data_IF_496262453798
#
_entry.id   IF_496262453798
#
_cell.length_a   1.000
_cell.length_b   1.000
_cell.length_c   1.000
_cell.angle_alpha   90.00
_cell.angle_beta   90.00
_cell.angle_gamma   90.00
#
_symmetry.space_group_name_H-M   'P 1'
#
loop_
_entity.id
_entity.type
_entity.pdbx_description
1 polymer ?
#
# COMPACT_ATOMS: atom_id res chain seq x y z
N UNK A 1 4.40 -11.17 21.45
CA UNK A 1 5.36 -10.32 20.85
C UNK A 1 4.72 -10.51 19.31
N UNK A 2 3.88 -9.83 18.94
CA UNK A 2 3.82 -9.50 17.54
C UNK A 2 5.06 -8.89 16.87
N UNK A 3 5.80 -9.61 15.93
CA UNK A 3 7.03 -8.71 15.06
C UNK A 3 6.06 -7.56 14.44
N UNK A 4 6.92 -5.62 15.43
CA UNK A 4 6.72 -4.54 14.58
C UNK A 4 6.39 -4.22 13.57
N UNK A 5 6.90 -4.98 12.52
CA UNK A 5 6.10 -4.55 11.15
C UNK A 5 5.10 -5.56 10.02
N UNK A 6 4.22 -5.10 9.63
CA UNK A 6 3.97 -5.94 8.28
C UNK A 6 4.40 -5.54 7.22
N UNK A 7 5.24 -6.67 6.38
CA UNK A 7 5.80 -6.27 4.92
C UNK A 7 5.18 -6.55 4.33
N UNK A 8 4.46 -6.06 3.10
CA UNK A 8 3.45 -6.01 2.01
C UNK A 8 4.88 -5.95 0.65
N UNK A 9 4.64 -7.07 0.39
CA UNK A 9 6.08 -7.30 -0.89
C UNK A 9 5.28 -7.64 -2.02
N UNK A 10 6.26 -7.12 -3.13
CA UNK A 10 5.47 -6.57 -4.62
C UNK A 10 6.26 -6.94 -5.59
N UNK A 11 6.55 -7.99 -6.48
CA UNK A 11 7.63 -8.04 -7.51
C UNK A 11 7.39 -8.01 -8.67
N UNK A 12 8.13 -7.18 -9.87
CA UNK A 12 8.31 -6.93 -11.34
C UNK A 12 9.10 -7.24 -11.65
N UNK A 13 9.29 -7.88 -13.14
CA UNK A 13 10.45 -7.95 -13.59
C UNK A 13 11.64 -7.04 -14.38
N UNK A 14 9.97 -6.78 -15.18
CA UNK A 14 10.20 -6.26 -16.51
C UNK A 14 11.36 -4.83 -16.92
N UNK A 15 10.71 -3.70 -16.00
CA UNK A 15 10.60 -2.71 -15.94
C UNK A 15 11.52 -1.71 -15.00
N UNK A 16 11.81 -0.70 -14.90
CA UNK A 16 12.66 -0.07 -13.84
C UNK A 16 11.23 0.76 -13.16
N UNK A 17 11.44 1.01 -12.01
CA UNK A 17 10.23 1.87 -11.09
C UNK A 17 9.87 2.60 -11.87
N UNK A 18 10.96 3.82 -12.78
CA UNK A 18 10.51 5.41 -13.07
C UNK A 18 9.52 4.51 -14.39
N UNK A 19 9.91 3.94 -15.36
CA UNK A 19 9.75 3.52 -16.80
C UNK A 19 8.25 2.86 -16.32
N UNK A 20 8.10 2.00 -15.14
CA UNK A 20 6.71 1.31 -15.00
C UNK A 20 5.32 2.76 -14.56
N UNK A 21 5.83 3.70 -13.88
CA UNK A 21 5.19 4.95 -13.47
C UNK A 21 4.84 5.88 -15.16
N UNK A 22 5.66 5.29 -15.82
CA UNK A 22 5.27 6.59 -17.35
C UNK A 22 4.60 5.79 -18.44
N UNK A 23 4.35 4.03 -18.05
CA UNK A 23 4.19 3.43 -19.23
C UNK A 23 3.25 2.68 -19.07
N UNK A 24 2.53 2.04 -17.76
CA UNK A 24 1.54 1.11 -17.09
C UNK A 24 0.75 2.44 -16.76
N UNK A 25 -0.32 2.40 -17.15
CA UNK A 25 -1.33 3.01 -16.84
C UNK A 25 -1.67 2.86 -15.49
N UNK A 26 -2.14 1.26 -15.05
CA UNK A 26 -2.63 0.62 -13.96
C UNK A 26 -1.66 0.14 -13.12
N UNK A 27 -0.53 1.11 -12.92
CA UNK A 27 0.51 0.96 -12.09
C UNK A 27 0.24 0.97 -10.60
N UNK A 28 0.69 0.51 -9.71
CA UNK A 28 0.28 0.66 -8.25
C UNK A 28 1.30 1.94 -7.67
N UNK A 29 2.15 2.89 -8.31
CA UNK A 29 2.49 3.26 -7.75
C UNK A 29 2.31 5.04 -7.98
N UNK A 30 2.62 6.12 -7.56
CA UNK A 30 2.39 7.40 -8.71
C UNK A 30 3.13 8.35 -8.26
N UNK A 31 3.63 10.02 -8.81
CA UNK A 31 4.32 10.74 -8.46
C UNK A 31 3.04 11.49 -7.52
N UNK A 32 3.41 12.21 -6.21
CA UNK A 32 2.72 13.22 -5.63
C UNK A 32 3.52 14.29 -6.10
N UNK A 33 2.56 15.43 -5.92
CA UNK A 33 2.58 17.09 -6.12
C UNK A 33 4.18 17.24 -5.80
N UNK A 34 4.51 17.03 -5.11
CA UNK A 34 6.29 17.02 -4.88
C UNK A 34 7.39 16.28 -5.75
N UNK A 35 6.55 15.29 -6.76
CA UNK A 35 7.62 14.40 -7.39
C UNK A 35 8.23 13.08 -6.33
N UNK A 36 7.74 13.28 -5.27
CA UNK A 36 7.97 11.69 -4.56
C UNK A 36 7.18 10.57 -5.04
N UNK A 37 8.01 9.56 -4.94
CA UNK A 37 6.99 8.16 -5.14
C UNK A 37 6.22 7.64 -4.22
N UNK A 38 5.05 7.29 -4.33
CA UNK A 38 4.04 6.30 -3.09
C UNK A 38 2.84 5.91 -3.92
N UNK A 39 2.33 5.02 -2.99
CA UNK A 39 1.65 4.09 -3.23
C UNK A 39 0.17 5.13 -3.34
N UNK A 40 -0.25 4.60 -4.99
CA UNK A 40 -2.07 5.28 -5.03
C UNK A 40 -2.63 4.58 -4.47
N UNK A 41 -3.21 6.13 -3.80
CA UNK A 41 -4.65 5.90 -2.93
C UNK A 41 -5.69 5.27 -3.11
N UNK A 42 -6.22 5.21 -4.19
CA UNK A 42 -7.09 4.39 -4.97
C UNK A 42 -6.87 3.07 -5.60
N UNK A 43 -5.55 2.75 -5.50
CA UNK A 43 -5.16 1.79 -5.92
C UNK A 43 -5.74 0.17 -5.26
N UNK A 44 -5.71 -0.98 -5.43
CA UNK A 44 -6.23 -1.88 -4.90
C UNK A 44 -5.24 -2.48 -3.82
N UNK A 45 -3.63 -2.51 -4.19
CA UNK A 45 -2.74 -2.83 -3.04
C UNK A 45 -2.83 -2.13 -1.84
N UNK A 46 -3.06 -0.52 -2.20
CA UNK A 46 -3.16 0.25 -1.09
C UNK A 46 -4.68 -0.03 -0.10
N UNK A 47 -5.82 -0.49 -0.53
CA UNK A 47 -7.24 -1.03 0.26
C UNK A 47 -6.26 -2.65 1.06
N UNK A 48 -5.46 -3.64 0.52
CA UNK A 48 -4.77 -4.66 1.49
C UNK A 48 -3.99 -4.03 2.23
N UNK A 49 -2.79 -3.43 1.94
CA UNK A 49 -2.38 -2.47 2.96
C UNK A 49 -3.00 -2.21 4.28
N UNK A 50 -4.25 -1.11 3.60
CA UNK A 50 -4.84 -0.51 4.84
C UNK A 50 -5.37 -1.81 5.31
N UNK A 51 -6.07 -2.62 4.75
CA UNK A 51 -6.99 -3.66 5.82
C UNK A 51 -5.84 -4.65 6.33
N UNK A 52 -4.81 -4.97 6.06
CA UNK A 52 -3.86 -5.90 7.06
C UNK A 52 -3.46 -4.81 8.15
N UNK A 53 -3.00 -3.48 7.87
CA UNK A 53 -2.68 -2.43 9.11
C UNK A 53 -3.54 -2.31 10.12
N UNK A 54 -5.24 -2.32 9.69
CA UNK A 54 -6.38 -2.50 10.68
C UNK A 54 -6.47 -3.71 11.31
N UNK A 55 -6.46 -4.58 10.58
CA UNK A 55 -6.93 -5.85 11.28
C UNK A 55 -5.81 -6.35 12.33
N UNK A 56 -4.31 -6.16 11.60
CA UNK A 56 -3.26 -6.80 13.14
C UNK A 56 -2.91 -5.82 13.76
N UNK A 57 -3.43 -4.64 13.79
CA UNK A 57 -3.70 -3.51 14.66
C UNK A 57 -1.89 -2.40 14.91
N UNK A 58 -1.29 -3.03 13.50
CA UNK A 58 0.01 -2.71 13.40
C UNK A 58 0.34 -0.82 13.62
N UNK A 59 1.23 -0.39 13.73
CA UNK A 59 1.22 1.12 13.37
C UNK A 59 1.76 1.60 12.04
N UNK A 60 2.49 0.48 11.18
CA UNK A 60 2.58 0.69 10.36
C UNK A 60 3.13 -0.45 9.03
N UNK A 61 3.12 -0.83 7.86
CA UNK A 61 3.30 -1.35 7.10
C UNK A 61 4.37 -0.87 6.38
N UNK A 62 5.39 -1.55 6.26
CA UNK A 62 6.69 -1.25 4.83
C UNK A 62 6.13 -1.92 3.43
N UNK A 63 5.55 -1.17 2.54
CA UNK A 63 5.62 -1.43 1.00
C UNK A 63 6.58 -1.47 0.50
N UNK A 64 7.46 -2.48 0.34
CA UNK A 64 8.18 -2.63 -0.46
C UNK A 64 7.66 -3.59 -2.25
N UNK A 65 8.86 -2.75 -3.26
CA UNK A 65 8.38 -3.02 -4.52
C UNK A 65 9.56 -3.40 -5.08
N UNK A 66 10.14 -4.48 -5.24
CA UNK A 66 11.40 -4.99 -6.15
C UNK A 66 11.70 -5.14 -7.48
N UNK A 67 12.46 -4.49 -8.40
CA UNK A 67 12.71 -5.12 -9.69
C UNK A 67 13.89 -5.08 -9.85
N UNK A 68 14.30 -6.05 -11.10
CA UNK A 68 15.68 -6.83 -11.43
C UNK A 68 16.55 -5.75 -12.45
N UNK A 69 15.53 -4.62 -13.07
CA UNK A 69 16.36 -3.91 -13.69
C UNK A 69 16.82 -1.97 -13.23
N UNK A 70 16.69 -2.60 -12.14
CA UNK A 70 17.05 -1.08 -11.15
C UNK A 70 18.38 -1.42 -10.16
N UNK A 71 19.68 -0.99 -10.25
CA UNK A 71 20.55 -0.88 -9.26
C UNK A 71 19.88 -0.26 -7.74
N UNK A 72 19.06 0.38 -7.85
CA UNK A 72 18.29 0.70 -6.43
C UNK A 72 16.90 0.16 -5.93
N UNK A 73 17.10 -0.92 -6.63
CA UNK A 73 15.78 -2.15 -5.86
C UNK A 73 16.45 -1.98 -4.70
N UNK A 74 15.40 -2.60 -3.37
CA UNK A 74 13.72 -2.61 -3.71
C UNK A 74 13.57 -0.88 -3.28
N UNK A 75 12.31 -0.23 -4.03
CA UNK A 75 11.71 0.92 -3.70
C UNK A 75 10.70 0.32 -2.32
N UNK A 76 10.74 1.32 -0.99
CA UNK A 76 10.24 1.10 0.17
C UNK A 76 9.44 2.48 0.57
N UNK A 77 8.00 1.82 0.76
CA UNK A 77 7.83 3.34 1.36
C UNK A 77 6.69 2.77 2.60
N UNK A 78 7.02 3.46 3.60
CA UNK A 78 6.68 3.19 4.58
C UNK A 78 5.01 4.12 5.03
N UNK A 79 4.05 3.10 5.00
CA UNK A 79 2.48 3.36 4.90
C UNK A 79 1.77 3.18 6.31
N UNK A 80 1.16 3.99 6.86
CA UNK A 80 0.75 4.01 7.96
C UNK A 80 -0.91 3.86 8.00
N UNK A 81 -1.72 3.32 8.82
CA UNK A 81 -3.03 3.46 8.58
C UNK A 81 -4.04 4.90 8.93
N UNK A 82 -4.14 4.90 7.70
CA UNK A 82 -5.40 6.54 7.41
C UNK A 82 -6.73 5.79 7.77
N UNK A 83 -7.42 6.57 8.93
CA UNK A 83 -8.53 6.42 9.72
C UNK A 83 -9.93 7.12 8.99
N UNK A 84 -9.17 8.08 8.16
CA UNK A 84 -10.48 8.26 7.41
C UNK A 84 -10.99 7.63 6.19
N UNK A 85 -10.11 7.10 5.37
CA UNK A 85 -9.98 5.71 4.60
C UNK A 85 -10.82 4.56 4.80
N UNK A 86 -10.53 4.09 6.00
CA UNK A 86 -11.07 3.22 6.84
C UNK A 86 -12.56 3.87 6.79
N UNK A 87 -12.89 4.52 7.42
CA UNK A 87 -14.50 5.24 7.76
C UNK A 87 -14.58 5.24 6.74
N UNK A 88 -14.79 5.33 5.14
CA UNK A 88 -15.06 5.24 4.31
C UNK A 88 -15.21 3.92 3.25
N UNK A 89 -14.25 3.03 3.53
CA UNK A 89 -14.56 1.76 3.32
C UNK A 89 -15.38 0.77 4.22
N UNK A 90 -15.59 1.14 6.11
CA UNK A 90 -16.64 0.55 6.34
C UNK A 90 -17.89 1.63 6.16
N UNK A 91 -17.95 2.65 6.07
CA UNK A 91 -19.10 3.42 5.80
C UNK A 91 -20.10 3.05 4.21
N UNK A 92 -18.82 2.11 3.32
CA UNK A 92 -19.59 1.91 2.01
C UNK A 92 -20.02 0.80 1.59
N UNK A 93 -19.60 -0.38 2.91
CA UNK A 93 -19.83 -1.38 3.42
C UNK A 93 -20.23 -1.54 4.44
N UNK A 94 -21.57 -1.14 4.79
CA UNK A 94 -21.77 -1.33 6.53
C UNK A 94 -21.89 -2.80 7.47
N UNK A 95 -22.27 -3.94 6.44
CA UNK A 95 -21.56 -5.27 6.93
C UNK A 95 -20.61 -5.29 7.50
N UNK A 96 -19.46 -4.79 6.83
CA UNK A 96 -18.19 -5.00 7.23
C UNK A 96 -17.52 -4.00 8.02
N UNK A 97 -18.67 -2.82 8.26
CA UNK A 97 -18.66 -2.09 9.71
C UNK A 97 -18.71 -3.33 10.97
N UNK A 98 -19.71 -3.31 10.69
CA UNK A 98 -20.53 -4.40 12.07
C UNK A 98 -19.29 -5.57 12.87
N UNK A 99 -18.68 -6.32 11.43
CA UNK A 99 -17.79 -7.71 11.41
C UNK A 99 -16.62 -7.00 12.32
N UNK A 100 -15.91 -5.82 12.05
CA UNK A 100 -14.67 -5.00 12.59
C UNK A 100 -14.93 -4.54 14.18
N UNK A 101 -16.04 -3.69 14.26
CA UNK A 101 -15.99 -3.00 15.44
C UNK A 101 -16.48 -4.21 16.93
N UNK A 102 -16.40 -5.56 16.71
CA UNK A 102 -16.92 -6.29 17.38
C UNK A 102 -15.58 -7.44 17.93
N UNK A 103 -14.72 -6.77 17.05
CA UNK A 103 -13.57 -7.24 17.90
C UNK A 103 -12.30 -6.63 19.05
#
# INVERSE_FOLDING_TARGET
MFPAAAVLQVWFRDLSVNEALNTLAEFCLEKDEQGSIRLKRDHTLYYQVQMQLFVTEKPYCDFTLWTERENTSPFVEHVTPNRQYFKIMVNSEPEVGNMLVSV
#
